data_IF_406054295592
#
_entry.id   IF_406054295592
#
_cell.length_a   1.000
_cell.length_b   1.000
_cell.length_c   1.000
_cell.angle_alpha   90.00
_cell.angle_beta   90.00
_cell.angle_gamma   90.00
#
_symmetry.space_group_name_H-M   'P 1'
#
loop_
_entity.id
_entity.type
_entity.pdbx_description
1 polymer ?
#
# COMPACT_ATOMS: atom_id res chain seq x y z
N UNK A 1 21.63 8.58 14.97
CA UNK A 1 21.12 9.32 13.88
C UNK A 1 22.09 10.48 13.66
N UNK A 2 22.66 10.74 12.32
CA UNK A 2 23.16 12.41 11.95
C UNK A 2 21.34 13.05 11.44
N UNK A 3 21.92 14.12 11.29
CA UNK A 3 20.45 14.97 11.01
C UNK A 3 20.50 14.52 9.17
N UNK A 4 19.38 14.82 8.94
CA UNK A 4 18.61 14.24 7.21
C UNK A 4 18.97 12.80 7.38
N UNK A 5 18.11 12.13 8.40
CA UNK A 5 18.67 11.02 8.06
C UNK A 5 17.08 10.02 8.07
N UNK A 6 17.01 9.27 7.48
CA UNK A 6 16.07 8.17 7.20
C UNK A 6 16.06 7.08 7.91
N UNK A 7 14.98 6.76 9.17
CA UNK A 7 15.13 5.33 9.25
C UNK A 7 14.18 4.31 8.88
N UNK A 8 14.74 3.08 8.71
CA UNK A 8 13.44 2.34 7.73
C UNK A 8 13.38 1.27 8.28
N UNK A 9 11.76 0.69 8.36
CA UNK A 9 11.49 -0.78 9.34
C UNK A 9 10.44 -1.30 8.39
N UNK A 10 10.25 -2.39 8.24
CA UNK A 10 9.21 -3.16 7.85
C UNK A 10 8.01 -3.37 7.98
N UNK A 11 7.52 -3.12 8.91
CA UNK A 11 6.36 -3.37 9.71
C UNK A 11 5.64 -1.58 10.15
N UNK A 12 3.98 -1.47 10.09
CA UNK A 12 3.58 -0.30 10.66
C UNK A 12 4.05 -0.30 12.51
N UNK A 13 4.00 -0.72 13.09
CA UNK A 13 4.52 -1.26 14.55
C UNK A 13 5.96 -0.95 14.87
N UNK A 14 7.02 -1.29 14.15
CA UNK A 14 7.99 -0.64 14.17
C UNK A 14 8.08 0.67 13.41
N UNK A 15 7.96 1.05 12.52
CA UNK A 15 7.66 2.58 12.08
C UNK A 15 7.32 3.47 13.37
N UNK A 16 6.57 3.18 14.12
CA UNK A 16 5.71 3.82 15.35
C UNK A 16 6.66 3.76 16.10
N UNK A 17 7.24 2.95 16.53
CA UNK A 17 8.26 3.01 17.48
C UNK A 17 9.48 3.74 17.18
N UNK A 18 9.94 3.12 16.08
CA UNK A 18 11.12 4.09 15.89
C UNK A 18 10.98 5.68 15.64
N UNK A 19 9.45 6.28 15.08
CA UNK A 19 9.26 7.50 15.36
C UNK A 19 8.87 8.05 16.56
N UNK A 20 8.56 7.45 17.68
CA UNK A 20 8.52 7.85 18.95
C UNK A 20 9.91 7.52 19.57
N UNK A 21 10.89 6.72 19.29
CA UNK A 21 11.94 6.97 19.79
C UNK A 21 12.69 8.36 19.35
N UNK A 22 12.53 8.40 17.92
CA UNK A 22 13.38 9.54 17.29
C UNK A 22 12.75 10.66 17.80
N UNK A 23 11.24 11.34 17.95
CA UNK A 23 11.04 11.96 18.84
C UNK A 23 11.08 12.30 20.32
N UNK A 24 11.10 11.43 20.94
CA UNK A 24 12.29 11.21 22.47
C UNK A 24 13.13 12.13 22.56
N UNK A 25 13.91 11.11 21.47
CA UNK A 25 15.73 11.74 21.25
C UNK A 25 16.00 12.83 20.61
N UNK A 26 15.42 13.42 19.89
CA UNK A 26 15.59 14.21 18.59
C UNK A 26 14.47 15.04 18.30
N UNK A 27 13.37 15.29 18.57
CA UNK A 27 12.14 16.13 18.82
C UNK A 27 11.27 15.94 17.94
N UNK A 28 11.74 15.05 16.96
CA UNK A 28 10.45 14.51 15.71
C UNK A 28 10.88 13.90 14.78
N UNK A 29 9.99 13.12 14.24
CA UNK A 29 10.43 13.00 12.81
C UNK A 29 8.97 12.48 11.59
N UNK A 30 9.11 12.83 10.25
CA UNK A 30 8.09 12.71 9.03
C UNK A 30 7.93 11.17 9.60
N UNK A 31 6.69 10.56 9.00
CA UNK A 31 6.28 9.30 9.10
C UNK A 31 5.99 9.04 7.56
N UNK A 32 6.57 7.93 6.35
CA UNK A 32 6.20 7.28 5.37
C UNK A 32 5.83 5.96 5.25
N UNK A 33 4.57 5.59 5.43
CA UNK A 33 4.27 4.25 4.78
C UNK A 33 3.62 3.92 3.73
N UNK A 34 3.67 2.91 2.42
CA UNK A 34 2.84 2.43 1.76
C UNK A 34 1.44 2.63 2.15
N UNK A 35 0.40 2.41 3.20
CA UNK A 35 -0.46 2.23 3.52
C UNK A 35 -0.94 3.79 3.09
N UNK A 36 0.12 5.00 3.29
CA UNK A 36 -0.56 6.15 3.22
C UNK A 36 -1.19 6.83 2.65
N UNK A 37 -2.19 7.83 2.29
CA UNK A 37 -2.49 8.54 1.00
C UNK A 37 -1.27 8.80 0.28
N UNK A 38 -1.48 8.86 -1.04
CA UNK A 38 -0.52 10.11 -1.72
C UNK A 38 -0.62 11.59 -0.84
N UNK A 39 -1.62 12.14 -0.80
CA UNK A 39 -1.84 13.10 0.07
C UNK A 39 -1.18 13.01 1.39
N UNK A 40 -1.28 12.62 2.64
CA UNK A 40 -0.79 12.48 3.75
C UNK A 40 0.72 12.32 3.53
N UNK A 41 1.12 11.11 2.93
CA UNK A 41 2.24 11.13 2.44
C UNK A 41 3.08 12.00 1.76
N UNK A 42 2.52 12.54 0.65
CA UNK A 42 3.24 14.30 0.49
C UNK A 42 3.27 15.40 1.58
N UNK A 43 2.64 15.66 2.69
CA UNK A 43 2.44 16.70 3.53
C UNK A 43 3.73 15.86 4.71
N UNK A 44 3.81 14.76 4.98
CA UNK A 44 5.11 14.19 5.83
C UNK A 44 6.17 14.84 5.30
N UNK A 45 6.49 14.10 3.56
CA UNK A 45 7.36 14.46 3.51
C UNK A 45 7.76 16.30 3.34
N UNK A 46 6.70 17.27 3.10
CA UNK A 46 6.73 18.39 3.54
C UNK A 46 7.39 18.65 4.41
N UNK A 47 6.92 18.19 5.64
CA UNK A 47 7.74 18.43 6.93
C UNK A 47 8.90 17.70 7.25
N UNK A 48 9.33 17.29 6.68
CA UNK A 48 10.84 16.86 5.98
C UNK A 48 11.98 17.94 5.72
N UNK A 49 11.42 18.14 4.26
CA UNK A 49 11.88 18.73 3.35
C UNK A 49 11.94 20.66 4.21
N UNK A 50 10.61 21.46 4.77
CA UNK A 50 11.01 21.90 5.19
C UNK A 50 11.69 22.52 6.39
N UNK A 51 12.37 21.17 6.79
CA UNK A 51 13.10 21.28 7.89
C UNK A 51 12.05 21.43 9.24
N UNK A 52 10.78 21.14 9.02
CA UNK A 52 10.36 20.87 10.62
C UNK A 52 10.72 19.99 11.48
N UNK A 53 11.03 19.14 10.84
CA UNK A 53 11.87 17.87 11.16
C UNK A 53 12.89 17.52 10.90
N UNK A 54 14.20 16.76 11.32
CA UNK A 54 15.52 16.39 10.86
C UNK A 54 15.09 14.59 10.43
N UNK A 55 14.20 14.32 10.91
CA UNK A 55 14.45 12.74 10.69
C UNK A 55 13.24 12.54 9.51
N UNK A 56 13.20 11.28 9.38
CA UNK A 56 11.99 10.51 8.40
C UNK A 56 12.22 9.44 8.84
N UNK A 57 10.86 8.88 9.08
CA UNK A 57 10.63 7.09 9.71
C UNK A 57 9.86 6.31 8.30
N UNK A 58 10.21 5.59 7.79
CA UNK A 58 9.83 4.82 6.73
C UNK A 58 9.85 3.38 6.74
N UNK A 59 8.57 2.67 5.82
CA UNK A 59 8.56 1.68 5.13
C UNK A 59 9.55 1.62 4.16
N UNK A 60 10.14 0.28 3.38
CA UNK A 60 10.28 0.19 2.00
C UNK A 60 9.76 1.16 0.44
N UNK A 61 8.21 1.58 0.88
CA UNK A 61 7.57 2.72 0.16
C UNK A 61 8.74 4.27 0.15
N UNK A 62 9.58 3.98 0.87
CA UNK A 62 10.77 5.46 0.82
C UNK A 62 11.14 5.22 -0.68
N UNK A 63 11.49 4.17 -1.01
CA UNK A 63 12.64 2.89 -2.37
C UNK A 63 11.46 3.60 -3.52
N UNK A 64 10.31 4.30 -3.52
CA UNK A 64 9.11 4.15 -4.57
C UNK A 64 9.05 5.89 -4.81
N UNK A 65 9.33 6.76 -5.54
CA UNK A 65 8.22 8.13 -6.07
C UNK A 65 8.27 8.66 -5.30
N UNK A 66 9.54 9.22 -4.13
CA UNK A 66 9.40 10.26 -3.39
C UNK A 66 10.84 11.01 -3.34
N UNK A 67 10.99 12.29 -3.96
CA UNK A 67 11.90 13.10 -4.00
C UNK A 67 11.97 13.70 -2.85
N UNK A 68 13.57 13.27 -2.02
CA UNK A 68 13.82 13.94 -0.41
C UNK A 68 15.39 13.84 -1.20
N UNK A 69 15.72 14.93 0.04
CA UNK A 69 17.21 15.04 0.77
C UNK A 69 17.51 14.38 1.75
N UNK A 70 18.16 13.07 1.44
CA UNK A 70 18.37 12.12 2.34
C UNK A 70 19.86 11.89 2.06
N UNK A 71 20.33 12.46 3.40
CA UNK A 71 21.92 12.02 3.69
C UNK A 71 22.58 10.51 4.06
N UNK A 72 21.59 10.34 5.08
CA UNK A 72 21.86 9.37 6.00
C UNK A 72 20.86 7.82 5.45
N UNK A 73 20.39 6.94 5.35
CA UNK A 73 19.52 5.36 5.46
C UNK A 73 20.19 4.77 6.63
N UNK A 74 19.03 4.67 7.73
CA UNK A 74 19.29 3.34 8.48
C UNK A 74 18.50 2.30 8.37
N UNK A 75 18.51 1.20 8.64
CA UNK A 75 17.96 -0.08 8.49
C UNK A 75 17.85 -0.13 10.44
N UNK A 76 16.84 -0.21 10.47
CA UNK A 76 16.23 -0.47 12.04
C UNK A 76 15.60 -2.04 12.23
N UNK A 77 16.00 -2.67 10.88
CA UNK A 77 15.59 -4.19 10.56
C UNK A 77 16.37 -4.82 8.95
N UNK A 78 17.08 -5.89 9.34
CA UNK A 78 17.47 -6.40 7.75
C UNK A 78 16.27 -7.79 7.26
N UNK A 79 15.60 -7.88 7.62
CA UNK A 79 14.35 -8.81 7.42
C UNK A 79 12.89 -8.36 7.61
N UNK A 80 12.32 -9.09 6.65
CA UNK A 80 10.38 -8.49 6.08
C UNK A 80 9.96 -9.20 5.74
N UNK A 81 8.86 -9.09 6.20
CA UNK A 81 7.78 -10.42 5.81
C UNK A 81 7.15 -9.48 4.20
N UNK A 82 7.23 -10.66 3.35
CA UNK A 82 7.08 -10.97 2.01
C UNK A 82 5.47 -11.13 1.53
N UNK A 83 4.97 -11.49 2.77
CA UNK A 83 2.94 -11.57 2.99
C UNK A 83 3.31 -13.38 2.97
N UNK A 84 4.44 -14.02 2.82
CA UNK A 84 4.19 -15.25 3.41
C UNK A 84 5.03 -15.94 4.18
N UNK A 85 6.33 -15.03 4.46
CA UNK A 85 7.05 -15.53 5.50
C UNK A 85 8.42 -14.55 5.56
N UNK A 86 8.75 -15.00 6.76
CA UNK A 86 10.09 -13.39 7.30
C UNK A 86 11.35 -13.97 6.67
N UNK A 87 11.75 -13.08 5.84
CA UNK A 87 12.86 -13.36 5.03
C UNK A 87 13.78 -12.19 5.29
N UNK A 88 15.35 -12.34 5.32
CA UNK A 88 16.16 -11.26 4.75
C UNK A 88 15.59 -10.75 3.36
N UNK A 89 16.34 -8.83 3.29
CA UNK A 89 16.18 -8.16 2.94
C UNK A 89 17.29 -8.40 1.23
N UNK A 90 17.04 -8.57 0.41
CA UNK A 90 17.89 -9.05 -1.17
C UNK A 90 18.58 -7.74 -1.37
N UNK A 91 19.86 -8.10 -1.83
CA UNK A 91 20.75 -7.05 -1.75
C UNK A 91 20.28 -5.99 -2.80
N UNK A 92 19.36 -6.10 -3.61
CA UNK A 92 18.53 -5.13 -4.73
C UNK A 92 17.32 -4.49 -3.74
N UNK A 93 17.21 -4.97 -2.86
CA UNK A 93 15.90 -3.92 -2.18
C UNK A 93 16.98 -2.87 -1.29
N UNK A 94 17.89 -4.04 -0.61
CA UNK A 94 19.19 -2.53 0.27
C UNK A 94 19.26 -1.88 -0.47
N UNK A 95 20.02 -2.37 -2.00
CA UNK A 95 20.19 -0.67 -2.83
C UNK A 95 19.01 0.01 -3.14
N UNK A 96 17.94 -0.13 -3.22
CA UNK A 96 16.87 0.26 -3.68
C UNK A 96 15.94 1.46 -2.53
N UNK A 97 16.34 1.24 -1.20
CA UNK A 97 16.00 1.76 -0.67
C UNK A 97 17.62 3.13 0.11
N UNK A 98 18.79 2.11 0.60
CA UNK A 98 20.33 3.20 0.36
C UNK A 98 19.85 4.03 -0.21
N UNK A 99 20.01 3.49 -1.74
CA UNK A 99 20.17 4.78 -3.04
C UNK A 99 19.13 5.86 -2.93
N UNK A 100 18.23 6.29 -2.19
CA UNK A 100 17.36 7.25 -1.27
C UNK A 100 18.51 8.59 -0.64
N UNK A 101 19.32 7.74 -0.03
CA UNK A 101 20.38 8.48 0.39
C UNK A 101 21.80 9.54 -0.50
N UNK A 102 21.82 10.92 -0.82
CA UNK A 102 22.63 11.14 -1.51
C UNK A 102 22.01 11.85 -2.85
N UNK A 103 22.14 12.82 -3.01
CA UNK A 103 21.45 13.26 -4.60
C UNK A 103 22.55 14.31 -5.26
N UNK A 104 22.26 14.28 -6.52
CA UNK A 104 23.44 14.68 -7.49
C UNK A 104 24.64 14.76 -7.44
N UNK A 105 25.34 15.59 -6.38
CA UNK A 105 26.72 15.31 -6.58
C UNK A 105 27.15 15.05 -4.62
N UNK A 106 26.26 15.05 -3.79
CA UNK A 106 26.45 14.57 -2.48
C UNK A 106 26.07 13.18 -2.76
N UNK A 107 27.04 12.60 -1.83
CA UNK A 107 27.27 10.81 -1.85
C UNK A 107 26.58 11.23 -0.58
N UNK A 108 25.65 9.87 -0.68
CA UNK A 108 24.95 9.53 0.52
C UNK A 108 25.80 8.30 1.30
N UNK A 109 24.95 7.90 2.34
CA UNK A 109 25.83 6.94 3.49
C UNK A 109 24.61 6.08 3.70
N UNK A 110 24.65 4.97 4.29
CA UNK A 110 23.52 4.01 4.96
C UNK A 110 24.59 2.85 5.91
N UNK A 111 23.55 2.58 6.78
CA UNK A 111 23.50 1.41 7.46
C UNK A 111 22.93 0.89 8.22
N UNK A 112 22.67 0.51 9.55
CA UNK A 112 21.97 -0.14 10.49
C UNK A 112 21.17 0.72 11.84
N UNK A 113 20.13 0.60 12.65
CA UNK A 113 20.48 1.10 14.10
C UNK A 113 21.43 0.57 14.32
N UNK A 114 21.36 0.76 15.96
CA UNK A 114 22.23 0.10 16.89
C UNK A 114 21.62 -1.24 17.35
N UNK A 115 20.54 -1.26 17.19
CA UNK A 115 19.18 -2.42 17.62
C UNK A 115 19.27 -3.20 16.68
N UNK A 116 19.47 -2.89 15.47
CA UNK A 116 19.61 -4.01 14.17
C UNK A 116 21.23 -4.86 14.03
N UNK A 117 21.26 -5.97 13.69
CA UNK A 117 22.18 -6.15 13.24
C UNK A 117 23.44 -5.62 12.21
N UNK A 118 24.48 -5.77 12.02
CA UNK A 118 24.93 -5.14 11.55
C UNK A 118 24.96 -5.76 10.02
N UNK A 119 25.44 -4.78 8.68
CA UNK A 119 25.34 -5.00 7.08
C UNK A 119 26.58 -6.11 6.98
N UNK A 120 26.54 -6.94 6.47
CA UNK A 120 27.65 -8.18 6.16
C UNK A 120 28.76 -6.94 4.83
N UNK A 121 29.94 -7.62 5.01
CA UNK A 121 30.72 -6.84 4.39
C UNK A 121 30.46 -7.02 2.38
N UNK A 122 30.45 -8.19 2.87
CA UNK A 122 29.22 -8.71 1.24
C UNK A 122 28.77 -7.94 0.78
N UNK A 123 27.41 -7.65 1.60
CA UNK A 123 26.31 -7.03 1.32
C UNK A 123 26.42 -5.50 0.92
N UNK A 124 27.48 -4.77 1.65
CA UNK A 124 28.01 -3.40 1.60
C UNK A 124 28.25 -3.64 0.40
N UNK A 125 29.42 -4.41 -0.41
CA UNK A 125 29.99 -4.26 -1.72
C UNK A 125 29.25 -4.80 -2.68
N UNK A 126 28.24 -5.66 -2.58
CA UNK A 126 27.36 -5.41 -3.68
C UNK A 126 26.34 -4.51 -3.98
N UNK A 127 25.98 -3.96 -2.45
CA UNK A 127 25.20 -2.65 -2.99
C UNK A 127 26.06 -1.47 -3.47
N UNK A 128 27.26 -1.33 -2.86
CA UNK A 128 27.79 0.17 -3.67
C UNK A 128 28.61 -0.28 -5.11
N UNK A 129 28.51 -1.70 -5.51
CA UNK A 129 29.13 -1.99 -7.02
C UNK A 129 27.76 -2.30 -7.70
N UNK A 130 26.68 -2.21 -7.30
CA UNK A 130 25.75 -2.59 -8.07
C UNK A 130 25.75 -3.95 -8.55
N UNK A 131 25.92 -4.96 -7.82
CA UNK A 131 26.16 -6.34 -8.24
C UNK A 131 24.98 -6.86 -7.82
N UNK A 132 24.20 -6.99 -8.81
CA UNK A 132 22.99 -8.43 -8.44
C UNK A 132 22.69 -9.42 -8.67
N UNK A 133 21.99 -10.21 -8.06
CA UNK A 133 22.02 -11.66 -8.97
C UNK A 133 20.83 -11.87 -10.40
N UNK A 134 21.62 -12.52 -11.45
CA UNK A 134 20.54 -11.98 -12.24
C UNK A 134 18.94 -12.63 -12.36
N UNK A 135 17.67 -12.23 -12.25
CA UNK A 135 16.30 -12.34 -12.40
C UNK A 135 16.50 -13.68 -13.41
N UNK A 136 16.17 -14.81 -12.31
CA UNK A 136 15.92 -16.03 -13.33
C UNK A 136 14.66 -16.45 -13.79
N UNK A 137 13.51 -16.25 -13.00
CA UNK A 137 11.69 -16.20 -12.93
C UNK A 137 10.98 -14.78 -13.12
N UNK A 138 10.74 -14.82 -13.89
CA UNK A 138 9.59 -13.62 -13.64
C UNK A 138 8.03 -14.34 -13.84
N UNK A 139 6.80 -13.77 -13.06
CA UNK A 139 5.90 -13.98 -12.89
C UNK A 139 5.00 -14.03 -14.17
N UNK A 140 3.88 -14.71 -14.21
CA UNK A 140 3.17 -14.79 -15.47
C UNK A 140 1.90 -15.30 -14.90
N UNK A 141 0.79 -14.02 -15.81
CA UNK A 141 -0.37 -14.96 -15.46
C UNK A 141 -1.32 -14.99 -17.24
N UNK A 142 -1.90 -15.49 -17.27
CA UNK A 142 -2.12 -15.79 -18.76
C UNK A 142 -3.00 -14.34 -19.52
N UNK A 143 -2.77 -13.73 -20.42
CA UNK A 143 -3.41 -12.24 -20.85
C UNK A 143 -4.62 -12.67 -21.51
N UNK A 144 -5.12 -14.09 -21.72
CA UNK A 144 -5.96 -14.54 -22.87
C UNK A 144 -7.06 -14.90 -22.26
N UNK A 145 -7.69 -14.55 -21.34
CA UNK A 145 -8.75 -15.24 -20.77
C UNK A 145 -10.40 -15.59 -21.60
N UNK A 146 -10.87 -16.64 -20.93
CA UNK A 146 -11.82 -17.10 -21.60
C UNK A 146 -13.43 -16.85 -20.80
N UNK A 147 -14.46 -16.19 -21.47
CA UNK A 147 -15.55 -15.32 -20.29
C UNK A 147 -16.39 -16.44 -20.45
N UNK A 148 -16.65 -17.84 -21.39
CA UNK A 148 -17.55 -18.43 -21.98
C UNK A 148 -18.68 -18.93 -20.28
N UNK A 149 -17.63 -19.14 -19.70
CA UNK A 149 -18.35 -19.19 -18.19
C UNK A 149 -17.66 -19.34 -17.27
N UNK A 150 -17.63 -19.00 -15.72
CA UNK A 150 -16.89 -19.28 -14.60
C UNK A 150 -15.66 -20.20 -14.67
N UNK A 151 -16.02 -21.44 -15.10
CA UNK A 151 -15.27 -22.91 -15.09
C UNK A 151 -13.89 -22.71 -16.20
N UNK A 152 -14.63 -21.88 -17.20
CA UNK A 152 -13.66 -21.44 -18.58
C UNK A 152 -12.51 -20.73 -18.04
N UNK A 153 -12.78 -19.35 -17.23
CA UNK A 153 -12.19 -18.94 -17.02
C UNK A 153 -11.10 -18.99 -15.77
N UNK A 154 -11.56 -19.73 -15.35
CA UNK A 154 -10.72 -20.45 -13.87
C UNK A 154 -9.88 -21.42 -14.70
N UNK A 155 -10.16 -22.19 -15.71
CA UNK A 155 -9.27 -23.18 -16.76
C UNK A 155 -8.20 -22.05 -17.38
N UNK A 156 -8.97 -20.68 -17.92
CA UNK A 156 -7.61 -20.14 -18.20
C UNK A 156 -7.12 -19.29 -17.19
N UNK A 157 -6.89 -19.02 -15.73
CA UNK A 157 -6.25 -18.77 -15.15
C UNK A 157 -5.28 -19.49 -14.61
N UNK A 158 -5.80 -20.37 -14.68
CA UNK A 158 -4.33 -21.79 -14.53
C UNK A 158 -3.69 -22.64 -15.17
N UNK A 159 -3.82 -22.07 -16.53
CA UNK A 159 -2.74 -21.96 -17.82
C UNK A 159 -1.27 -21.93 -16.95
N UNK A 160 -0.65 -23.22 -17.14
CA UNK A 160 0.83 -23.16 -17.17
C UNK A 160 1.69 -22.27 -18.37
N UNK A 161 2.72 -21.39 -18.05
CA UNK A 161 3.37 -20.70 -18.49
C UNK A 161 3.58 -21.59 -20.11
N UNK A 162 3.73 -20.53 -20.83
CA UNK A 162 4.29 -21.07 -22.38
C UNK A 162 5.79 -21.23 -22.10
N UNK A 163 6.50 -20.49 -21.48
CA UNK A 163 8.09 -20.66 -21.89
C UNK A 163 8.86 -20.69 -20.35
N UNK A 164 10.23 -21.35 -20.54
CA UNK A 164 11.17 -21.52 -19.48
C UNK A 164 11.25 -20.27 -18.97
N UNK A 165 11.48 -20.09 -17.10
CA UNK A 165 11.78 -18.87 -16.81
C UNK A 165 10.49 -17.91 -16.43
N UNK A 166 9.42 -18.34 -16.92
CA UNK A 166 8.13 -17.59 -16.21
C UNK A 166 7.46 -18.82 -15.02
N UNK A 167 7.30 -18.26 -13.88
CA UNK A 167 6.37 -18.72 -12.87
C UNK A 167 4.69 -18.55 -13.09
N UNK A 168 3.93 -19.28 -13.02
CA UNK A 168 1.96 -18.53 -13.09
C UNK A 168 2.17 -18.23 -11.33
N UNK A 169 1.49 -16.57 -10.97
CA UNK A 169 1.11 -16.13 -10.51
C UNK A 169 -0.05 -17.21 -9.08
N UNK A 170 0.10 -17.63 -8.52
CA UNK A 170 -0.53 -18.74 -7.74
C UNK A 170 -1.74 -17.80 -6.89
N UNK A 171 -1.61 -17.17 -5.95
CA UNK A 171 -2.20 -16.55 -5.07
C UNK A 171 -2.48 -15.41 -5.22
N UNK A 172 -2.89 -15.07 -6.79
CA UNK A 172 -3.60 -14.07 -6.76
C UNK A 172 -5.30 -12.87 -5.93
N UNK A 173 -5.03 -12.66 -5.16
CA UNK A 173 -7.24 -12.24 -4.68
C UNK A 173 -7.78 -12.09 -5.31
N UNK A 174 -7.60 -11.58 -6.59
CA UNK A 174 -8.85 -11.22 -7.60
C UNK A 174 -9.17 -12.86 -8.01
N UNK A 175 -8.31 -13.77 -8.51
CA UNK A 175 -8.40 -15.64 -8.51
C UNK A 175 -9.15 -16.16 -7.52
N UNK A 176 -8.51 -16.04 -6.28
CA UNK A 176 -9.04 -16.11 -5.06
C UNK A 176 -10.75 -15.81 -4.42
N UNK A 177 -11.24 -14.67 -5.26
CA UNK A 177 -12.33 -13.67 -4.67
C UNK A 177 -13.31 -14.74 -6.19
N UNK A 178 -12.94 -15.05 -6.68
CA UNK A 178 -13.50 -14.97 -8.17
C UNK A 178 -13.83 -17.57 -7.80
N UNK A 179 -13.06 -17.90 -7.45
CA UNK A 179 -13.01 -19.06 -6.74
C UNK A 179 -13.92 -19.42 -5.66
N UNK A 180 -13.70 -18.67 -4.70
CA UNK A 180 -15.36 -18.64 -3.54
C UNK A 180 -16.42 -17.63 -4.17
N UNK A 181 -16.43 -17.09 -4.61
CA UNK A 181 -17.81 -16.79 -5.17
C UNK A 181 -18.45 -17.98 -6.39
N UNK A 182 -17.53 -18.06 -6.97
CA UNK A 182 -18.13 -19.81 -7.98
C UNK A 182 -19.08 -20.56 -7.19
N UNK A 183 -18.70 -20.68 -5.49
CA UNK A 183 -19.35 -21.44 -4.79
C UNK A 183 -21.01 -20.83 -4.30
N UNK A 184 -20.73 -19.71 -4.56
CA UNK A 184 -21.88 -18.99 -4.02
C UNK A 184 -23.08 -18.91 -5.29
N UNK A 185 -24.49 -19.75 -4.38
CA UNK A 185 -25.39 -19.97 -5.27
C UNK A 185 -26.24 -19.25 -6.28
N UNK A 186 -26.01 -17.94 -5.85
CA UNK A 186 -26.54 -17.06 -6.25
C UNK A 186 -25.79 -16.12 -7.47
N UNK A 187 -24.55 -16.19 -7.03
CA UNK A 187 -23.33 -15.66 -8.15
C UNK A 187 -23.42 -16.87 -9.03
N UNK A 188 -23.04 -17.77 -8.82
CA UNK A 188 -23.06 -18.97 -9.91
C UNK A 188 -24.04 -19.09 -10.66
N UNK A 189 -25.41 -19.03 -10.03
CA UNK A 189 -26.47 -18.52 -10.97
C UNK A 189 -26.67 -17.61 -12.07
N UNK A 190 -26.50 -16.25 -11.70
CA UNK A 190 -26.46 -15.18 -12.12
C UNK A 190 -25.22 -14.88 -12.92
N UNK A 191 -24.19 -15.36 -12.89
CA UNK A 191 -23.08 -15.88 -13.77
C UNK A 191 -23.54 -16.59 -14.82
N UNK A 192 -24.25 -16.25 -16.14
CA UNK A 192 -24.54 -16.96 -17.50
C UNK A 192 -24.31 -16.57 -18.33
N UNK A 193 -22.95 -16.88 -19.45
CA UNK A 193 -22.80 -15.72 -20.51
C UNK A 193 -21.80 -14.81 -20.12
N UNK A 194 -21.19 -14.51 -21.31
CA UNK A 194 -19.31 -14.11 -21.69
C UNK A 194 -20.37 -12.61 -20.81
N UNK A 195 -20.78 -11.64 -21.06
CA UNK A 195 -21.06 -10.49 -20.43
C UNK A 195 -21.20 -10.71 -19.05
N UNK A 196 -22.11 -11.88 -17.96
CA UNK A 196 -21.83 -11.74 -16.87
C UNK A 196 -20.99 -12.34 -16.51
N UNK A 197 -20.03 -13.12 -17.14
CA UNK A 197 -18.32 -13.43 -16.40
C UNK A 197 -17.67 -12.74 -16.58
N UNK A 198 -17.54 -11.73 -17.53
CA UNK A 198 -17.03 -10.48 -17.74
C UNK A 198 -16.96 -9.79 -16.71
N UNK A 199 -17.97 -9.55 -16.60
CA UNK A 199 -18.41 -8.74 -14.98
C UNK A 199 -18.21 -9.11 -13.59
N UNK A 200 -18.33 -10.59 -13.45
CA UNK A 200 -18.29 -10.92 -12.02
C UNK A 200 -16.77 -10.90 -12.36
N UNK A 201 -15.66 -11.32 -13.14
CA UNK A 201 -14.33 -10.87 -13.25
C UNK A 201 -13.97 -9.26 -12.99
N UNK A 202 -14.88 -8.50 -13.70
CA UNK A 202 -14.00 -7.20 -13.31
C UNK A 202 -14.46 -6.89 -12.07
N UNK A 203 -15.86 -7.40 -11.14
CA UNK A 203 -15.99 -6.97 -9.55
C UNK A 203 -14.77 -8.03 -8.47
N UNK A 204 -14.66 -9.55 -9.37
CA UNK A 204 -13.39 -9.87 -8.13
C UNK A 204 -12.35 -9.08 -8.29
N UNK A 205 -11.75 -8.09 -9.34
CA UNK A 205 -10.30 -7.24 -9.44
C UNK A 205 -10.67 -5.93 -8.62
N UNK A 206 -11.58 -5.58 -8.08
CA UNK A 206 -11.62 -4.71 -6.90
C UNK A 206 -10.85 -4.63 -5.88
N UNK A 207 -9.87 -4.09 -5.57
CA UNK A 207 -8.39 -4.25 -4.78
C UNK A 207 -9.07 -3.90 -2.91
N UNK A 208 -8.56 -5.27 -2.61
CA UNK A 208 -8.99 -5.23 -1.06
C UNK A 208 -7.65 -4.26 -0.28
N UNK A 209 -7.68 -2.94 -0.31
CA UNK A 209 -6.99 -2.10 -0.10
C UNK A 209 -6.74 -2.19 1.55
N UNK A 210 -7.70 -2.78 2.14
CA UNK A 210 -8.11 -2.48 3.54
C UNK A 210 -7.42 -4.39 4.19
N UNK A 211 -6.60 -5.21 3.27
CA UNK A 211 -6.43 -6.25 3.97
C UNK A 211 -6.66 -7.04 5.12
N UNK A 212 -8.38 -7.00 4.97
CA UNK A 212 -8.84 -7.64 5.71
C UNK A 212 -9.10 -9.13 5.51
N UNK A 213 -9.44 -9.76 6.37
CA UNK A 213 -9.82 -11.47 6.17
C UNK A 213 -11.08 -11.72 5.11
N UNK A 214 -10.00 -12.33 3.66
CA UNK A 214 -10.59 -12.67 2.57
C UNK A 214 -11.85 -12.49 2.56
N UNK A 215 -12.79 -13.57 3.27
CA UNK A 215 -13.91 -13.34 3.56
C UNK A 215 -14.65 -12.26 3.21
N UNK A 216 -14.38 -11.00 4.44
CA UNK A 216 -14.99 -9.91 4.60
C UNK A 216 -15.20 -9.26 3.28
N UNK A 217 -13.99 -9.29 2.39
CA UNK A 217 -13.68 -8.66 0.96
C UNK A 217 -14.33 -8.89 0.09
N UNK A 218 -14.93 -11.05 0.06
CA UNK A 218 -15.05 -11.40 -1.13
C UNK A 218 -16.71 -11.31 -0.64
N UNK A 219 -17.59 -10.99 0.38
CA UNK A 219 -18.75 -11.27 0.91
C UNK A 219 -19.29 -9.57 -0.11
N UNK A 220 -18.02 -8.99 0.25
CA UNK A 220 -18.85 -7.16 -0.53
C UNK A 220 -18.75 -7.46 -1.87
N UNK A 221 -17.50 -8.26 -2.77
CA UNK A 221 -17.99 -8.16 -4.06
C UNK A 221 -19.36 -8.97 -4.45
N UNK A 222 -19.64 -10.43 -3.76
CA UNK A 222 -20.70 -10.98 -3.94
C UNK A 222 -21.92 -9.62 -3.73
N UNK A 223 -22.10 -9.04 -3.08
CA UNK A 223 -23.04 -7.92 -2.70
C UNK A 223 -23.34 -6.98 -3.93
N UNK A 224 -22.11 -6.84 -4.79
CA UNK A 224 -21.28 -5.68 -5.90
C UNK A 224 -21.98 -6.31 -6.87
N UNK A 225 -21.73 -7.96 -7.04
CA UNK A 225 -21.96 -8.51 -8.49
C UNK A 225 -23.70 -8.49 -8.68
N UNK A 226 -24.48 -8.75 -7.70
CA UNK A 226 -25.78 -9.22 -7.08
C UNK A 226 -26.54 -8.06 -7.69
N UNK A 227 -26.52 -6.68 -7.28
CA UNK A 227 -26.61 -5.22 -7.52
C UNK A 227 -26.38 -5.12 -9.05
N UNK A 228 -25.08 -5.47 -9.79
CA UNK A 228 -24.75 -5.12 -11.10
C UNK A 228 -25.74 -6.09 -12.01
N UNK A 229 -26.17 -7.16 -11.85
CA UNK A 229 -26.72 -8.51 -12.67
C UNK A 229 -28.49 -8.00 -12.40
N UNK A 230 -28.42 -7.22 -11.66
CA UNK A 230 -30.23 -7.25 -10.44
C UNK A 230 -30.43 -6.36 -11.17
N UNK A 231 -32.29 -6.60 -11.70
CA UNK A 231 -33.22 -5.45 -12.40
C UNK A 231 -32.78 -4.13 -12.59
N UNK A 232 -32.10 -3.48 -11.82
CA UNK A 232 -31.27 -1.86 -11.73
C UNK A 232 -30.34 -1.75 -12.56
N UNK A 233 -29.14 -3.15 -12.94
CA UNK A 233 -28.28 -2.62 -13.82
C UNK A 233 -27.22 -2.02 -13.18
N UNK A 234 -27.24 -1.66 -12.07
CA UNK A 234 -26.20 -0.64 -11.51
C UNK A 234 -26.45 -0.53 -9.20
N UNK A 235 -25.61 -0.41 -9.30
CA UNK A 235 -25.52 -0.20 -7.68
C UNK A 235 -26.62 0.65 -7.28
N UNK A 236 -27.29 0.55 -6.09
CA UNK A 236 -28.29 1.75 -5.58
C UNK A 236 -27.49 2.71 -4.91
N UNK A 237 -27.73 3.52 -5.06
CA UNK A 237 -27.08 5.15 -4.76
C UNK A 237 -26.97 5.17 -2.64
N UNK A 238 -28.00 4.20 -2.36
CA UNK A 238 -28.38 4.19 -0.78
C UNK A 238 -27.70 3.02 -0.43
N UNK A 239 -27.10 1.93 -1.07
CA UNK A 239 -25.81 1.10 -0.79
C UNK A 239 -24.66 1.85 -0.68
N UNK A 240 -24.17 2.42 -1.87
CA UNK A 240 -23.39 3.85 -2.03
C UNK A 240 -23.05 4.67 -0.91
N UNK A 241 -24.18 4.97 -0.19
CA UNK A 241 -23.93 6.16 0.53
C UNK A 241 -23.81 5.67 1.59
N UNK A 242 -24.28 4.13 1.93
CA UNK A 242 -24.87 3.89 3.09
C UNK A 242 -23.35 3.56 3.67
N UNK A 243 -22.20 2.86 2.81
CA UNK A 243 -20.40 2.43 3.06
C UNK A 243 -19.87 3.99 2.86
N UNK A 244 -20.03 4.61 2.27
CA UNK A 244 -19.32 6.43 2.48
C UNK A 244 -19.49 6.84 3.81
N UNK A 245 -20.84 6.69 4.34
CA UNK A 245 -21.26 7.77 5.52
C UNK A 245 -20.27 7.27 7.08
N UNK A 246 -20.37 5.39 6.43
CA UNK A 246 -19.60 4.29 7.61
C UNK A 246 -18.03 4.88 8.27
N UNK A 247 -17.66 5.18 6.67
CA UNK A 247 -16.09 6.06 6.54
C UNK A 247 -15.58 7.21 7.19
N UNK A 248 -16.65 8.22 6.46
CA UNK A 248 -16.50 9.72 6.98
C UNK A 248 -16.87 10.38 8.32
N UNK A 249 -15.56 10.13 9.01
CA UNK A 249 -15.59 9.62 10.34
C UNK A 249 -14.28 10.28 10.39
N UNK A 250 -13.96 11.75 11.18
CA UNK A 250 -12.58 12.32 11.23
C UNK A 250 -11.78 11.80 12.54
N UNK A 251 -12.78 11.19 13.82
CA UNK A 251 -12.39 10.91 15.05
C UNK A 251 -11.43 9.61 14.93
N UNK A 252 -11.38 9.60 15.86
CA UNK A 252 -10.10 7.94 15.95
C UNK A 252 -8.51 8.48 16.02
N UNK A 253 -7.98 7.36 16.21
CA UNK A 253 -6.67 6.94 16.13
C UNK A 253 -5.98 6.59 14.87
N UNK A 254 -4.78 6.93 14.80
CA UNK A 254 -4.10 7.02 13.47
C UNK A 254 -4.65 5.61 12.32
N UNK A 255 -4.85 3.97 13.74
CA UNK A 255 -4.97 3.20 12.97
C UNK A 255 -6.30 3.17 12.24
N UNK A 256 -7.97 3.52 12.93
CA UNK A 256 -8.52 4.37 12.58
C UNK A 256 -8.93 4.63 11.27
N UNK A 257 -8.15 5.84 11.39
CA UNK A 257 -8.08 6.60 9.89
C UNK A 257 -7.17 5.75 8.85
N UNK A 258 -6.16 5.33 9.40
CA UNK A 258 -5.75 3.96 8.01
C UNK A 258 -6.84 3.27 7.64
N UNK A 259 -7.61 2.90 8.34
CA UNK A 259 -8.65 1.92 8.01
C UNK A 259 -9.78 2.43 7.32
N UNK A 260 -10.13 3.13 7.77
CA UNK A 260 -10.95 4.66 6.85
C UNK A 260 -10.81 4.61 5.44
N UNK A 261 -8.89 5.40 5.20
CA UNK A 261 -9.03 5.75 4.04
C UNK A 261 -8.53 4.45 2.99
N UNK A 262 -8.34 3.57 3.77
CA UNK A 262 -8.21 1.67 3.10
C UNK A 262 -9.69 1.65 2.54
N UNK A 263 -10.66 1.77 3.14
CA UNK A 263 -12.41 1.40 2.76
C UNK A 263 -12.71 2.55 1.71
N UNK A 264 -12.48 3.94 2.05
CA UNK A 264 -13.23 4.86 0.69
C UNK A 264 -12.30 4.37 -0.55
N UNK A 265 -11.10 4.14 -0.35
CA UNK A 265 -10.54 3.63 -2.08
C UNK A 265 -11.22 2.40 -2.47
N UNK A 266 -11.90 1.84 -1.92
CA UNK A 266 -12.66 0.58 -2.47
C UNK A 266 -13.82 1.47 -3.36
N UNK A 267 -14.53 2.44 -2.25
CA UNK A 267 -15.72 3.06 -3.30
C UNK A 267 -15.15 3.89 -4.25
N UNK A 268 -13.66 4.73 -4.17
CA UNK A 268 -13.08 5.76 -4.91
C UNK A 268 -12.49 4.63 -6.46
N UNK A 269 -12.52 3.38 -6.33
CA UNK A 269 -12.31 2.35 -7.58
C UNK A 269 -13.60 1.95 -8.11
N UNK A 270 -14.55 1.82 -7.53
CA UNK A 270 -16.05 1.03 -7.70
C UNK A 270 -16.52 2.74 -8.20
N UNK A 271 -16.55 3.41 -7.83
CA UNK A 271 -17.07 4.65 -8.80
C UNK A 271 -16.56 5.15 -10.18
N UNK A 272 -15.25 4.62 -10.20
CA UNK A 272 -14.48 4.84 -11.57
C UNK A 272 -14.97 3.85 -12.57
N UNK A 273 -15.84 2.89 -12.00
CA UNK A 273 -15.82 1.56 -13.28
C UNK A 273 -17.32 1.89 -14.05
N UNK A 274 -16.61 2.00 -15.31
CA UNK A 274 -18.11 2.20 -16.31
C UNK A 274 -19.71 1.73 -16.09
N UNK A 275 -20.76 2.13 -15.82
CA UNK A 275 -21.88 1.79 -15.06
C UNK A 275 -22.46 0.87 -14.36
N UNK A 276 -21.35 1.32 -12.88
CA UNK A 276 -21.63 0.70 -12.23
C UNK A 276 -22.13 1.24 -10.58
N UNK A 277 -22.40 2.57 -11.10
CA UNK A 277 -23.23 3.72 -10.50
C UNK A 277 -23.75 4.49 -11.38
N UNK A 278 -25.04 5.04 -10.65
CA UNK A 278 -26.24 5.64 -11.81
C UNK A 278 -25.69 7.16 -11.83
N UNK A 279 -24.71 7.70 -11.03
CA UNK A 279 -24.29 8.93 -11.15
C UNK A 279 -22.89 8.90 -10.58
N UNK A 280 -22.03 8.30 -11.73
CA UNK A 280 -20.07 8.51 -11.60
C UNK A 280 -19.54 9.55 -11.26
N UNK A 281 -19.78 10.45 -11.64
CA UNK A 281 -19.30 12.06 -10.97
C UNK A 281 -19.45 12.79 -9.66
N UNK A 282 -20.64 11.99 -9.35
CA UNK A 282 -20.98 12.32 -8.29
C UNK A 282 -20.25 11.78 -7.41
N UNK A 283 -20.08 10.20 -7.26
CA UNK A 283 -19.19 9.38 -6.55
C UNK A 283 -18.00 9.45 -6.05
N UNK A 284 -17.34 10.03 -7.50
CA UNK A 284 -15.98 10.04 -7.68
C UNK A 284 -16.08 11.86 -6.92
N UNK A 285 -16.66 12.30 -7.21
CA UNK A 285 -16.31 13.85 -5.86
C UNK A 285 -16.82 13.17 -4.79
N UNK A 286 -17.28 13.07 -4.34
CA UNK A 286 -17.93 12.53 -2.97
C UNK A 286 -16.53 11.70 -2.26
N UNK A 287 -16.16 10.51 -3.03
CA UNK A 287 -15.37 9.30 -2.46
C UNK A 287 -14.23 10.23 -2.26
N UNK A 288 -13.69 11.07 -2.91
CA UNK A 288 -12.47 11.79 -3.56
C UNK A 288 -12.46 13.19 -2.21
N UNK A 289 -13.45 13.25 -1.88
CA UNK A 289 -13.28 14.44 -0.60
C UNK A 289 -13.29 13.80 0.50
N UNK A 290 -13.96 13.07 0.88
CA UNK A 290 -14.09 12.02 2.10
C UNK A 290 -12.39 11.33 2.41
N UNK A 291 -11.96 10.88 1.04
CA UNK A 291 -10.48 10.28 1.27
C UNK A 291 -9.35 12.05 1.55
N UNK A 292 -9.72 12.93 1.09
CA UNK A 292 -9.18 14.26 1.16
C UNK A 292 -9.54 14.57 2.76
N UNK A 293 -9.98 14.61 3.34
CA UNK A 293 -10.23 15.10 4.64
C UNK A 293 -9.97 13.64 5.96
N UNK A 294 -9.91 12.64 5.38
CA UNK A 294 -9.59 11.12 6.05
C UNK A 294 -7.77 11.44 6.08
N UNK A 295 -6.92 11.86 4.78
CA UNK A 295 -6.19 12.15 4.96
C UNK A 295 -5.61 13.46 5.43
N UNK A 296 -5.99 14.30 5.27
CA UNK A 296 -5.61 15.25 6.45
C UNK A 296 -5.73 15.02 8.07
N UNK A 297 -7.04 14.56 8.50
CA UNK A 297 -7.05 14.31 9.82
C UNK A 297 -5.96 13.38 9.92
N UNK A 298 -5.40 12.48 9.33
CA UNK A 298 -4.44 11.39 9.53
C UNK A 298 -2.68 12.04 9.84
N UNK A 299 -3.14 13.25 9.08
CA UNK A 299 -1.68 13.84 8.64
C UNK A 299 -1.10 14.78 10.07
N UNK A 300 -2.29 15.25 10.56
CA UNK A 300 -2.10 15.89 11.96
C UNK A 300 -2.40 14.96 13.07
N UNK A 301 -3.25 13.70 12.94
CA UNK A 301 -2.47 12.65 13.95
C UNK A 301 -1.62 12.44 14.00
N UNK A 302 -0.32 12.04 12.81
CA UNK A 302 0.65 11.84 12.43
C UNK A 302 1.99 12.45 13.29
N UNK A 303 1.37 14.31 13.14
CA UNK A 303 2.20 15.22 13.10
C UNK A 303 2.08 15.60 14.93
N UNK A 304 1.06 15.59 15.37
CA UNK A 304 0.83 15.36 16.92
C UNK A 304 1.30 14.42 17.73
N UNK A 305 1.40 13.40 17.29
CA UNK A 305 2.23 11.85 18.00
C UNK A 305 3.70 12.17 17.59
N UNK A 306 4.13 12.51 16.50
CA UNK A 306 5.60 11.81 16.05
C UNK A 306 6.33 13.17 15.90
N UNK A 307 5.93 14.06 16.06
CA UNK A 307 6.51 15.75 15.98
C UNK A 307 6.46 16.50 17.41
N UNK A 308 7.59 17.06 18.08
CA UNK A 308 7.22 17.80 19.15
C UNK A 308 7.88 19.37 18.43
N UNK A 309 7.32 19.92 18.45
CA UNK A 309 8.12 21.47 17.71
C UNK A 309 8.88 22.33 18.23
N UNK A 310 8.27 21.88 20.01
CA UNK A 310 9.65 22.72 21.15
C UNK A 310 10.81 22.28 21.08
N UNK A 311 10.48 21.02 21.85
CA UNK A 311 11.90 19.85 21.42
C UNK A 311 12.51 19.58 20.31
N UNK A 312 12.31 20.17 18.87
CA UNK A 312 12.97 20.05 17.68
C UNK A 312 14.10 21.51 17.31
N UNK A 313 12.93 22.47 17.88
CA UNK A 313 13.78 23.78 17.89
C UNK A 313 14.76 23.94 19.44
N UNK A 314 14.84 23.88 20.34
CA UNK A 314 15.75 24.08 21.17
C UNK A 314 17.02 22.62 20.67
N UNK A 315 16.76 21.49 20.26
CA UNK A 315 17.84 20.48 19.97
C UNK A 315 18.58 21.43 18.82
N UNK A 316 17.98 21.77 18.16
CA UNK A 316 18.69 22.87 16.57
C UNK A 316 19.38 23.71 17.15
N UNK A 317 19.52 24.59 18.21
CA UNK A 317 19.82 25.57 18.95
C UNK A 317 21.32 25.41 19.70
N UNK A 318 21.40 24.11 20.34
CA UNK A 318 22.29 23.35 21.29
C UNK A 318 23.55 22.63 20.42
N UNK A 319 22.97 22.24 18.91
CA UNK A 319 23.85 21.48 17.73
C UNK A 319 24.39 22.33 16.84
#
# INVERSE_FOLDING_TARGET
LPRRSAGVAFSADDVYALAEMTRRQRGGAAVVMGALSPRTRNAQVALYQSGEVDYLVATDAIGMGLNMDIDHVAFASLDKFDGAWLRALSAQEVAQIAGRAGRHRNDGTFGTTSDARPLSEDLIARVEAHEFPAQRQIYWRNPTLDFRSVRALLAALAMVPPAEGLTRVRDAADQQALEVLAHDPEVAGAASGVDRVALLWDVCRVPDFRKLRAETHVRLLGQIYRHLVGPAGGLPDDFVAGHVRRVDRMDGDIHALVDRIAAIRVWTYVSHQGGWTTDPGHWQGVTRSVEDRLSDALHDRLTQRFVDRRAAILLRRLG
#
